data_IF_201149318717
#
_entry.id   IF_201149318717
#
_cell.length_a   1.000
_cell.length_b   1.000
_cell.length_c   1.000
_cell.angle_alpha   90.00
_cell.angle_beta   90.00
_cell.angle_gamma   90.00
#
_symmetry.space_group_name_H-M   'P 1'
#
loop_
_entity.id
_entity.type
_entity.pdbx_description
1 polymer ?
#
# COMPACT_ATOMS: atom_id res chain seq x y z
N UNK A 1 31.98 -4.99 -6.58
CA UNK A 1 31.32 -6.05 -6.59
C UNK A 1 30.12 -6.28 -5.57
N UNK A 2 29.54 -7.15 -5.88
CA UNK A 2 28.50 -7.97 -4.60
C UNK A 2 28.56 -9.42 -4.98
N UNK A 3 27.75 -9.85 -3.51
CA UNK A 3 27.54 -10.74 -3.52
C UNK A 3 25.84 -11.28 -3.41
N UNK A 4 25.14 -11.90 -4.28
CA UNK A 4 23.71 -11.87 -4.73
C UNK A 4 23.41 -13.45 -3.88
N UNK A 5 22.21 -13.39 -2.79
CA UNK A 5 21.70 -14.36 -2.26
C UNK A 5 20.31 -15.21 -3.35
N UNK A 6 20.03 -16.35 -3.77
CA UNK A 6 19.16 -16.56 -4.11
C UNK A 6 18.07 -17.07 -3.07
N UNK A 7 18.06 -17.59 -2.28
CA UNK A 7 17.40 -18.01 -1.19
C UNK A 7 17.08 -16.39 -0.15
N UNK A 8 17.82 -15.62 0.02
CA UNK A 8 17.48 -14.62 0.64
C UNK A 8 16.85 -13.51 -0.37
N UNK A 9 16.62 -13.50 -1.80
CA UNK A 9 17.04 -12.56 -2.82
C UNK A 9 17.24 -11.02 -2.35
N UNK A 10 18.52 -11.26 -1.79
CA UNK A 10 19.57 -10.33 -1.55
C UNK A 10 20.96 -10.00 -1.92
N UNK A 11 21.07 -8.54 -1.68
CA UNK A 11 22.59 -8.35 -1.92
C UNK A 11 23.57 -7.92 -0.89
N UNK A 12 24.81 -8.59 -0.80
CA UNK A 12 25.74 -8.63 0.44
C UNK A 12 27.19 -7.58 -0.90
N UNK A 13 27.34 -6.56 -0.04
CA UNK A 13 28.50 -5.65 -0.48
C UNK A 13 29.94 -6.93 -0.21
N UNK A 14 31.00 -6.81 -1.13
CA UNK A 14 31.76 -7.90 -0.92
C UNK A 14 32.88 -7.46 0.29
N UNK A 15 32.83 -6.25 0.42
CA UNK A 15 33.78 -5.38 1.73
C UNK A 15 33.41 -5.56 2.98
N UNK A 16 31.90 -5.85 3.07
CA UNK A 16 31.33 -6.31 4.50
C UNK A 16 31.68 -7.89 4.52
N UNK A 17 32.22 -8.93 3.99
CA UNK A 17 31.61 -10.26 3.79
C UNK A 17 32.23 -10.89 5.67
N UNK A 18 33.38 -10.17 6.17
CA UNK A 18 33.87 -10.71 7.01
C UNK A 18 33.07 -10.36 8.18
N UNK A 19 32.47 -9.17 8.80
CA UNK A 19 31.01 -8.99 9.20
C UNK A 19 30.21 -9.97 9.21
N UNK A 20 29.59 -10.02 7.91
CA UNK A 20 28.26 -11.26 7.65
C UNK A 20 28.79 -12.51 8.11
N UNK A 21 30.09 -13.00 8.01
CA UNK A 21 30.48 -13.96 8.97
C UNK A 21 30.85 -14.18 10.41
N UNK A 22 31.14 -12.78 10.56
CA UNK A 22 31.07 -12.52 12.22
C UNK A 22 29.83 -12.91 12.94
N UNK A 23 28.86 -12.40 12.45
CA UNK A 23 27.72 -12.36 12.81
C UNK A 23 26.82 -13.18 12.02
N UNK A 24 27.12 -14.32 11.30
CA UNK A 24 26.66 -15.84 11.40
C UNK A 24 25.50 -14.94 10.12
N UNK A 25 25.12 -13.87 9.94
CA UNK A 25 24.19 -13.91 8.22
C UNK A 25 24.34 -13.77 7.12
N UNK A 26 25.85 -14.48 6.84
CA UNK A 26 26.34 -14.82 5.34
C UNK A 26 25.18 -16.07 4.82
N UNK A 27 24.62 -15.93 3.86
CA UNK A 27 24.15 -17.26 3.41
C UNK A 27 25.10 -18.04 3.03
N UNK A 28 24.89 -19.43 2.38
CA UNK A 28 25.50 -20.25 2.13
C UNK A 28 25.05 -20.59 0.56
N UNK A 29 24.22 -19.81 -0.47
CA UNK A 29 24.51 -20.00 -1.87
C UNK A 29 24.83 -18.42 -2.30
N UNK A 30 25.78 -17.58 -1.79
CA UNK A 30 26.54 -16.55 -2.29
C UNK A 30 26.98 -16.57 -3.35
N UNK A 31 26.73 -16.11 -4.68
CA UNK A 31 26.98 -16.12 -5.88
C UNK A 31 27.83 -14.20 -5.90
N UNK A 32 28.75 -13.98 -6.60
CA UNK A 32 29.42 -12.84 -6.85
C UNK A 32 29.07 -12.45 -8.34
N UNK A 33 28.61 -11.02 -8.02
CA UNK A 33 28.18 -10.57 -9.32
C UNK A 33 28.13 -9.21 -9.02
N UNK A 34 28.81 -8.38 -10.59
CA UNK A 34 29.04 -7.38 -10.96
C UNK A 34 28.32 -6.37 -9.94
N UNK A 35 29.12 -5.16 -9.81
CA UNK A 35 28.38 -3.76 -9.51
C UNK A 35 27.32 -3.28 -10.49
N UNK A 36 27.10 -3.90 -11.65
CA UNK A 36 25.93 -3.39 -12.71
C UNK A 36 24.90 -3.93 -12.68
N UNK A 37 24.76 -5.49 -12.33
CA UNK A 37 23.48 -6.32 -11.85
C UNK A 37 23.23 -5.48 -10.50
N UNK A 38 24.09 -5.12 -9.50
CA UNK A 38 23.70 -4.64 -7.93
C UNK A 38 22.48 -3.18 -8.51
N UNK A 39 23.38 -2.12 -9.34
CA UNK A 39 23.06 -1.24 -9.44
C UNK A 39 21.28 -1.41 -10.36
N UNK A 40 21.18 -2.57 -11.47
CA UNK A 40 20.06 -2.67 -12.21
C UNK A 40 19.08 -3.03 -10.95
N UNK A 41 19.35 -4.33 -9.94
CA UNK A 41 18.27 -4.64 -9.91
C UNK A 41 17.70 -4.60 -8.47
N UNK A 42 18.61 -3.66 -7.71
CA UNK A 42 18.73 -2.85 -6.15
C UNK A 42 18.97 -1.35 -6.38
N UNK A 43 19.71 -1.42 -6.63
CA UNK A 43 19.86 0.46 -6.55
C UNK A 43 19.50 1.67 -6.81
N UNK A 44 19.21 0.82 -8.69
CA UNK A 44 18.18 2.05 -9.46
C UNK A 44 16.61 1.59 -8.83
N UNK A 45 15.64 2.22 -9.44
CA UNK A 45 13.97 1.92 -9.10
C UNK A 45 13.73 0.99 -10.22
N UNK A 46 13.17 -0.26 -9.57
CA UNK A 46 12.37 -1.10 -10.19
C UNK A 46 11.39 -0.46 -11.41
N UNK A 47 11.80 -1.12 -12.67
CA UNK A 47 10.62 -1.05 -13.62
C UNK A 47 9.19 -1.28 -13.31
N UNK A 48 8.60 0.04 -14.00
CA UNK A 48 7.26 0.19 -14.00
C UNK A 48 6.27 -1.31 -13.67
N UNK A 49 5.44 -1.94 -13.07
CA UNK A 49 5.13 -2.75 -12.95
C UNK A 49 5.66 -3.95 -12.54
N UNK A 50 7.18 -4.12 -12.07
CA UNK A 50 8.19 -5.25 -11.82
C UNK A 50 8.35 -5.17 -10.50
N UNK A 51 9.14 -6.61 -9.89
CA UNK A 51 9.45 -6.78 -8.81
C UNK A 51 10.61 -7.89 -9.19
N UNK A 52 11.72 -7.64 -8.26
CA UNK A 52 12.70 -8.68 -7.99
C UNK A 52 12.67 -9.49 -7.81
N UNK A 53 12.62 -11.00 -8.34
CA UNK A 53 12.81 -11.95 -7.94
C UNK A 53 13.84 -13.04 -8.28
N UNK A 54 13.93 -14.01 -7.38
CA UNK A 54 15.57 -14.84 -7.67
C UNK A 54 15.41 -15.54 -8.92
N UNK A 55 15.72 -15.54 -9.94
CA UNK A 55 15.59 -15.83 -11.64
C UNK A 55 16.42 -17.37 -11.10
N UNK A 56 15.77 -18.28 -11.98
CA UNK A 56 16.38 -19.46 -12.12
C UNK A 56 17.71 -20.15 -12.41
N UNK A 57 18.26 -18.68 -12.87
CA UNK A 57 19.86 -19.17 -13.24
C UNK A 57 20.47 -18.66 -12.30
N UNK A 58 20.13 -18.16 -11.17
CA UNK A 58 20.67 -18.10 -10.14
C UNK A 58 21.39 -16.49 -9.72
N UNK A 59 20.54 -15.54 -10.71
CA UNK A 59 21.04 -13.93 -10.21
C UNK A 59 19.80 -13.88 -10.53
N UNK A 60 19.34 -12.03 -10.32
CA UNK A 60 17.70 -11.29 -10.14
C UNK A 60 17.81 -11.20 -11.57
N UNK A 61 16.14 -11.56 -11.45
CA UNK A 61 15.28 -11.32 -12.59
C UNK A 61 14.11 -10.61 -12.12
N UNK A 62 13.71 -9.34 -13.42
CA UNK A 62 12.59 -9.22 -12.84
C UNK A 62 11.32 -9.72 -13.22
N UNK A 63 10.48 -9.54 -12.37
CA UNK A 63 9.25 -10.66 -12.91
C UNK A 63 7.95 -9.29 -12.57
N UNK A 64 6.37 -9.82 -13.50
CA UNK A 64 5.80 -9.25 -13.22
C UNK A 64 5.14 -9.23 -12.36
N UNK A 65 4.61 -7.83 -11.14
CA UNK A 65 3.94 -8.14 -9.90
C UNK A 65 2.65 -8.52 -10.40
N UNK A 66 1.85 -9.52 -9.88
CA UNK A 66 1.06 -10.10 -9.94
C UNK A 66 -0.38 -9.09 -9.99
N UNK A 67 -1.46 -9.50 -10.79
CA UNK A 67 -2.59 -8.24 -10.26
C UNK A 67 -3.03 -8.72 -8.77
N UNK A 68 -3.21 -7.80 -8.14
CA UNK A 68 -4.20 -8.20 -6.74
C UNK A 68 -5.14 -9.26 -6.69
N UNK A 69 -5.31 -9.87 -5.57
CA UNK A 69 -6.33 -10.72 -5.30
C UNK A 69 -7.43 -10.50 -5.26
N UNK A 70 -8.78 -11.01 -5.41
CA UNK A 70 -9.68 -10.92 -4.53
C UNK A 70 -10.39 -10.42 -3.44
N UNK A 71 -9.02 -11.50 -2.56
CA UNK A 71 -9.35 -10.89 -1.51
C UNK A 71 -8.69 -9.64 -0.99
N UNK A 72 -7.49 -8.90 -1.51
CA UNK A 72 -6.41 -8.21 -1.22
C UNK A 72 -7.29 -6.80 -2.07
N UNK A 73 -8.03 -6.87 -2.84
CA UNK A 73 -9.20 -6.18 -3.45
C UNK A 73 -10.46 -5.56 -2.88
N UNK A 74 -10.97 -7.15 -2.04
CA UNK A 74 -11.92 -6.40 -0.77
C UNK A 74 -11.74 -5.55 0.03
N UNK A 75 -10.22 -6.10 0.64
CA UNK A 75 -9.48 -5.62 1.93
C UNK A 75 -9.23 -4.18 1.70
N UNK A 76 -8.53 -3.92 0.31
CA UNK A 76 -8.50 -2.60 -0.09
C UNK A 76 -9.98 -1.69 -0.10
N UNK A 77 -10.65 -2.21 -1.01
CA UNK A 77 -11.99 -1.82 -0.55
C UNK A 77 -12.91 -1.26 0.37
N UNK A 78 -12.85 -2.18 1.58
CA UNK A 78 -12.72 -2.21 3.41
C UNK A 78 -12.31 -0.64 3.81
N UNK A 79 -10.69 -0.66 3.55
CA UNK A 79 -9.87 0.18 4.01
C UNK A 79 -10.71 1.55 3.51
N UNK A 80 -10.73 1.54 2.34
CA UNK A 80 -11.10 3.24 1.32
C UNK A 80 -12.92 3.38 2.12
N UNK A 81 -13.55 2.38 2.41
CA UNK A 81 -14.82 2.19 3.15
C UNK A 81 -14.20 3.28 4.25
N UNK A 82 -13.93 2.84 5.51
CA UNK A 82 -13.12 2.74 6.73
C UNK A 82 -12.78 4.30 6.49
N UNK A 83 -12.17 4.70 5.64
CA UNK A 83 -11.70 6.12 5.54
C UNK A 83 -12.45 7.28 5.35
N UNK A 84 -12.96 6.51 3.97
CA UNK A 84 -14.62 7.84 4.10
C UNK A 84 -15.30 8.06 5.15
N UNK A 85 -15.44 6.73 5.51
CA UNK A 85 -16.33 6.85 6.64
C UNK A 85 -16.25 7.90 8.18
N UNK A 86 -14.35 7.85 8.13
CA UNK A 86 -13.95 9.11 9.10
C UNK A 86 -14.03 10.36 8.36
N UNK A 87 -13.77 10.62 7.30
CA UNK A 87 -13.68 11.89 6.81
C UNK A 87 -15.05 12.28 6.57
N UNK A 88 -15.65 11.69 6.59
CA UNK A 88 -17.89 12.24 6.54
C UNK A 88 -17.32 12.52 8.10
N UNK A 89 -17.01 11.72 9.19
CA UNK A 89 -16.98 12.03 10.68
C UNK A 89 -16.71 13.45 11.13
N UNK A 90 -15.43 13.48 9.90
CA UNK A 90 -14.72 15.05 10.40
C UNK A 90 -15.85 16.37 9.95
N UNK A 91 -16.42 15.87 9.01
CA UNK A 91 -16.84 17.31 8.21
C UNK A 91 -18.35 17.30 9.52
N UNK A 92 -18.62 16.29 9.59
CA UNK A 92 -20.15 16.37 10.60
C UNK A 92 -19.72 16.92 12.09
N UNK A 93 -18.34 16.68 12.39
CA UNK A 93 -18.24 17.25 13.72
C UNK A 93 -18.51 18.81 13.81
N UNK A 94 -18.14 19.63 13.23
CA UNK A 94 -18.43 21.05 13.24
C UNK A 94 -19.91 21.12 13.39
N UNK A 95 -20.33 20.75 12.26
CA UNK A 95 -21.56 20.86 12.00
C UNK A 95 -22.46 20.42 12.79
N UNK A 96 -22.38 19.30 13.70
CA UNK A 96 -23.16 18.65 14.67
C UNK A 96 -22.57 19.72 16.15
N UNK A 97 -22.01 20.23 16.23
CA UNK A 97 -21.60 21.21 17.44
C UNK A 97 -22.44 22.08 17.09
N UNK A 98 -22.78 22.88 16.11
CA UNK A 98 -23.43 24.12 15.77
C UNK A 98 -25.03 23.87 15.89
N UNK A 99 -25.49 23.02 15.95
CA UNK A 99 -26.73 22.14 16.15
C UNK A 99 -26.90 22.29 17.42
N UNK A 100 -26.08 21.38 17.98
CA UNK A 100 -26.30 21.06 19.50
C UNK A 100 -26.37 22.25 20.47
N UNK A 101 -25.38 23.14 20.00
CA UNK A 101 -25.04 24.71 20.58
C UNK A 101 -26.49 25.39 20.10
N UNK A 102 -27.38 25.11 19.10
CA UNK A 102 -28.02 25.85 18.67
C UNK A 102 -28.18 27.37 17.68
N UNK A 103 -26.82 27.25 17.20
CA UNK A 103 -26.44 28.13 16.25
C UNK A 103 -26.00 27.99 14.78
N UNK A 104 -26.82 27.02 14.44
CA UNK A 104 -26.49 26.35 12.98
C UNK A 104 -27.50 27.00 12.22
N UNK A 105 -26.66 27.48 11.23
CA UNK A 105 -27.47 28.09 9.93
C UNK A 105 -28.42 27.01 9.48
N UNK A 106 -29.28 27.47 8.68
CA UNK A 106 -30.20 26.31 7.67
C UNK A 106 -29.55 25.76 6.77
N UNK A 107 -27.97 26.00 6.20
CA UNK A 107 -27.62 25.86 5.36
C UNK A 107 -26.23 24.90 5.87
N UNK A 108 -25.77 25.20 7.39
CA UNK A 108 -25.60 23.89 8.31
C UNK A 108 -25.97 22.76 8.51
N UNK A 109 -27.39 23.08 8.96
CA UNK A 109 -28.36 22.17 8.85
C UNK A 109 -28.57 21.01 7.72
N UNK A 110 -29.14 21.97 6.26
CA UNK A 110 -28.87 20.72 5.61
C UNK A 110 -27.90 20.16 4.93
N UNK A 111 -26.14 20.42 5.35
CA UNK A 111 -25.38 20.21 5.09
C UNK A 111 -24.79 18.96 6.15
N UNK A 112 -25.73 19.04 7.37
CA UNK A 112 -25.87 17.52 8.24
C UNK A 112 -26.18 16.64 7.85
N UNK A 113 -27.24 16.61 7.57
CA UNK A 113 -27.98 15.60 6.51
C UNK A 113 -28.02 15.50 5.38
N UNK A 114 -27.04 15.71 4.64
CA UNK A 114 -26.61 15.39 3.34
C UNK A 114 -24.82 14.72 3.84
N UNK A 115 -24.19 14.90 4.49
CA UNK A 115 -23.19 14.30 5.34
C UNK A 115 -23.68 12.90 5.75
N UNK A 116 -25.08 13.12 6.79
CA UNK A 116 -26.03 11.96 7.35
C UNK A 116 -26.05 11.30 6.40
N UNK A 117 -26.57 11.23 5.47
CA UNK A 117 -27.28 10.47 4.08
C UNK A 117 -25.91 10.20 3.76
N UNK A 118 -24.86 10.59 3.20
CA UNK A 118 -23.62 10.10 2.36
C UNK A 118 -22.50 8.77 3.29
N UNK A 119 -23.10 9.81 4.73
CA UNK A 119 -22.26 8.25 5.57
C UNK A 119 -23.14 6.99 5.75
N UNK A 120 -24.53 6.72 5.75
CA UNK A 120 -25.70 5.79 5.49
C UNK A 120 -25.40 4.92 4.80
N UNK A 121 -25.11 5.57 2.97
CA UNK A 121 -24.94 5.10 1.64
C UNK A 121 -23.59 4.54 1.80
N UNK A 122 -22.48 5.01 2.38
CA UNK A 122 -21.24 4.30 2.29
C UNK A 122 -21.40 3.21 3.34
N UNK A 123 -21.94 3.23 4.43
CA UNK A 123 -22.19 1.87 5.42
C UNK A 123 -22.98 0.84 4.51
N UNK A 124 -23.79 0.75 3.60
CA UNK A 124 -24.26 0.29 2.50
C UNK A 124 -23.43 -0.63 1.41
N UNK A 125 -22.64 0.53 0.92
CA UNK A 125 -21.49 -0.23 0.09
C UNK A 125 -21.22 -1.57 0.41
N UNK A 126 -21.59 -2.76 -0.88
CA UNK A 126 -20.30 -4.15 -1.07
C UNK A 126 -19.18 -3.62 -1.44
N UNK A 127 -18.31 -3.97 -0.74
CA UNK A 127 -17.02 -3.90 -0.53
C UNK A 127 -16.53 -5.39 -1.35
N UNK A 128 -17.50 -5.95 -1.55
CA UNK A 128 -17.08 -7.61 -2.13
C UNK A 128 -16.69 -7.68 -3.44
N UNK A 129 -17.18 -6.51 -4.27
CA UNK A 129 -16.89 -6.78 -6.04
C UNK A 129 -16.17 -5.90 -6.20
N UNK A 130 -15.62 -6.16 -7.24
CA UNK A 130 -14.42 -5.50 -8.20
C UNK A 130 -14.43 -3.66 -8.60
N UNK A 131 -15.68 -3.69 -9.27
CA UNK A 131 -15.91 -2.32 -9.20
C UNK A 131 -17.02 -1.68 -8.29
N UNK A 132 -15.93 -1.37 -7.23
CA UNK A 132 -17.53 -0.77 -5.90
C UNK A 132 -17.74 0.20 -6.46
N UNK A 133 -19.18 0.54 -6.29
CA UNK A 133 -19.67 2.28 -6.95
C UNK A 133 -19.77 2.76 -5.50
N UNK A 134 -18.80 3.63 -5.37
CA UNK A 134 -18.55 4.57 -4.15
C UNK A 134 -19.87 5.85 -4.24
N UNK A 135 -20.68 6.41 -3.33
CA UNK A 135 -21.40 7.45 -3.33
C UNK A 135 -20.61 8.19 -3.32
N UNK A 136 -20.96 9.62 -3.79
CA UNK A 136 -20.10 11.22 -3.62
C UNK A 136 -19.92 11.88 -2.78
N UNK A 137 -19.28 12.24 -2.56
CA UNK A 137 -19.11 13.35 -1.12
C UNK A 137 -19.88 14.76 -1.18
N UNK A 138 -21.08 15.07 -0.20
CA UNK A 138 -21.76 16.42 -0.51
C UNK A 138 -20.06 17.34 -0.24
N UNK A 139 -20.95 19.21 -1.25
CA UNK A 139 -20.06 19.69 -1.29
C UNK A 139 -19.73 20.46 0.29
#
# INVERSE_FOLDING_TARGET
>A
MYYYSVKMNAFYPVEMKQDYIDAGSLPNDIMEVSNDIYQEYAANNAPEGKYRIAGKNGLPEWADIPPPTKEELQQHAENKKQQLMVKAGEQMGPLQDAVDLKIATEAEEAALLEWKNYRVMLKRVDTSVTDVPWPQPPK
#
